data_IF_641069081738
#
_entry.id   IF_641069081738
#
_cell.length_a   1.000
_cell.length_b   1.000
_cell.length_c   1.000
_cell.angle_alpha   90.00
_cell.angle_beta   90.00
_cell.angle_gamma   90.00
#
_symmetry.space_group_name_H-M   'P 1'
#
loop_
_entity.id
_entity.type
_entity.pdbx_description
1 polymer ?
#
# COMPACT_ATOMS: atom_id res chain seq x y z
N UNK A 1 -3.57 -4.50 -16.44
CA UNK A 1 -4.86 -3.98 -16.52
C UNK A 1 -4.90 -2.81 -16.21
N UNK A 2 -3.61 -2.54 -14.87
CA UNK A 2 -3.64 -1.23 -14.11
C UNK A 2 -2.74 -0.35 -15.73
N UNK A 3 -2.26 -1.03 -15.99
CA UNK A 3 -0.99 -0.09 -17.55
C UNK A 3 -1.99 0.06 -18.40
N UNK A 4 -3.47 -0.08 -18.85
CA UNK A 4 -3.79 -0.04 -20.26
C UNK A 4 -5.24 0.19 -19.60
N UNK A 5 -5.87 0.31 -19.16
CA UNK A 5 -7.41 0.00 -18.25
C UNK A 5 -7.70 1.82 -18.76
N UNK A 6 -8.65 2.39 -18.81
CA UNK A 6 -9.42 3.63 -18.92
C UNK A 6 -9.42 4.23 -17.50
N UNK A 7 -9.28 5.43 -16.99
CA UNK A 7 -9.21 6.33 -15.72
C UNK A 7 -10.10 5.56 -14.98
N UNK A 8 -11.46 5.51 -15.54
CA UNK A 8 -12.83 4.80 -14.76
C UNK A 8 -12.38 3.90 -14.29
N UNK A 9 -12.20 2.65 -14.84
CA UNK A 9 -11.25 1.21 -14.50
C UNK A 9 -10.35 1.05 -13.61
N UNK A 10 -9.20 1.91 -13.75
CA UNK A 10 -8.57 2.35 -12.78
C UNK A 10 -9.03 3.01 -11.24
N UNK A 11 -10.30 3.35 -11.36
CA UNK A 11 -10.77 3.96 -9.87
C UNK A 11 -11.71 2.96 -9.47
N UNK A 12 -12.57 2.13 -10.38
CA UNK A 12 -13.30 1.19 -10.27
C UNK A 12 -12.29 -0.45 -8.93
N UNK A 13 -11.56 -0.38 -9.79
CA UNK A 13 -10.17 -1.45 -9.53
C UNK A 13 -9.26 -1.41 -8.29
N UNK A 14 -9.05 0.15 -8.38
CA UNK A 14 -8.63 0.78 -6.58
C UNK A 14 -9.23 0.93 -5.19
N UNK A 15 -10.61 1.57 -5.79
CA UNK A 15 -12.04 1.08 -4.84
C UNK A 15 -11.84 -0.49 -4.20
N UNK A 16 -11.91 -1.38 -4.95
CA UNK A 16 -11.78 -2.66 -4.33
C UNK A 16 -10.68 -3.34 -3.65
N UNK A 17 -9.34 -2.93 -4.14
CA UNK A 17 -8.33 -2.83 -3.61
C UNK A 17 -7.76 -2.12 -2.59
N UNK A 18 -8.95 -0.77 -2.46
CA UNK A 18 -8.74 -0.30 -1.08
C UNK A 18 -9.66 -1.06 -0.04
N UNK A 19 -10.55 -1.54 -0.44
CA UNK A 19 -11.78 -3.10 0.93
C UNK A 19 -10.44 -4.00 0.96
N UNK A 20 -10.43 -4.40 0.31
CA UNK A 20 -9.24 -6.07 0.03
C UNK A 20 -7.79 -5.45 0.43
N UNK A 21 -7.70 -4.55 0.94
CA UNK A 21 -6.19 -3.94 1.35
C UNK A 21 -5.14 -4.75 2.02
N UNK A 22 -5.92 -4.58 3.66
CA UNK A 22 -5.05 -5.60 4.42
C UNK A 22 -5.36 -6.75 4.33
N UNK A 23 -5.80 -7.67 3.62
CA UNK A 23 -5.80 -9.31 2.92
C UNK A 23 -4.62 -9.14 1.83
N UNK A 24 -4.61 -8.22 1.02
CA UNK A 24 -3.71 -8.11 0.37
C UNK A 24 -2.54 -7.87 0.71
N UNK A 25 -1.92 -6.99 1.90
CA UNK A 25 -0.87 -6.88 2.06
C UNK A 25 0.26 -7.82 2.62
N UNK A 26 -1.16 -9.28 2.99
CA UNK A 26 -0.56 -9.70 3.93
C UNK A 26 -0.17 -11.45 2.69
N UNK A 27 -0.99 -11.11 1.33
CA UNK A 27 -1.23 -12.06 0.71
C UNK A 27 0.63 -12.26 -0.07
N UNK A 28 0.72 -13.63 -0.63
CA UNK A 28 1.83 -13.97 -0.96
C UNK A 28 1.92 -13.26 -2.40
N UNK A 29 1.20 -12.71 -3.67
CA UNK A 29 1.13 -11.79 -4.73
C UNK A 29 0.19 -10.36 -4.45
N UNK A 30 -0.56 -10.85 -3.23
CA UNK A 30 -1.05 -8.92 -3.35
C UNK A 30 -0.18 -7.93 -2.66
N UNK A 31 0.83 -8.84 -2.31
CA UNK A 31 1.68 -7.60 -1.30
C UNK A 31 2.58 -6.54 -2.61
N UNK A 32 2.53 -7.45 -3.77
CA UNK A 32 2.93 -6.85 -5.09
C UNK A 32 2.42 -5.52 -4.90
N UNK A 33 1.13 -6.17 -5.51
CA UNK A 33 0.09 -5.12 -5.97
C UNK A 33 -0.38 -3.76 -5.13
N UNK A 34 0.14 -3.75 -3.67
CA UNK A 34 0.13 -2.78 -2.94
C UNK A 34 1.44 -2.10 -2.67
N UNK A 35 2.50 -2.98 -3.26
CA UNK A 35 3.71 -1.89 -3.29
C UNK A 35 3.52 -1.12 -4.88
N UNK A 36 3.04 -1.71 -5.32
CA UNK A 36 2.92 -0.59 -7.07
C UNK A 36 1.83 0.20 -6.84
N UNK A 37 0.90 0.50 -6.02
CA UNK A 37 0.03 1.46 -5.59
C UNK A 37 0.93 2.38 -4.58
N UNK A 38 1.99 1.94 -3.93
CA UNK A 38 2.22 2.75 -3.52
C UNK A 38 3.95 3.74 -3.54
N UNK A 39 3.77 2.82 -4.36
CA UNK A 39 5.02 3.52 -5.81
C UNK A 39 4.75 4.67 -6.43
N UNK A 40 3.33 4.07 -7.31
CA UNK A 40 3.05 4.97 -8.57
C UNK A 40 1.80 4.79 -8.66
N UNK A 41 1.29 5.15 -7.65
CA UNK A 41 -0.17 4.99 -7.16
C UNK A 41 -0.33 6.87 -7.28
N UNK A 42 -1.91 7.05 -7.43
CA UNK A 42 -1.68 8.95 -6.68
C UNK A 42 -1.67 8.93 -5.18
N UNK A 43 -1.20 10.10 -5.33
CA UNK A 43 -0.99 10.69 -4.12
C UNK A 43 -1.79 10.09 -2.83
N UNK A 44 -3.75 10.32 -3.28
CA UNK A 44 -4.58 10.09 -2.42
C UNK A 44 -4.60 8.40 -1.79
N UNK A 45 -4.35 7.61 -2.93
CA UNK A 45 -4.33 6.37 -2.67
C UNK A 45 -3.00 5.98 -1.79
N UNK A 46 -1.70 6.18 -2.35
CA UNK A 46 -0.46 6.00 -1.50
C UNK A 46 -0.65 6.45 0.11
N UNK A 47 -1.31 7.32 0.35
CA UNK A 47 -2.08 7.94 1.53
C UNK A 47 -3.06 6.68 2.66
N UNK A 48 -3.19 6.84 1.59
CA UNK A 48 -4.34 5.85 2.42
C UNK A 48 -4.13 3.90 2.24
N UNK A 49 -3.12 3.99 1.66
CA UNK A 49 -2.24 2.37 1.56
C UNK A 49 -1.15 2.69 2.84
N UNK A 50 -0.50 3.77 2.87
CA UNK A 50 0.48 4.31 4.33
C UNK A 50 -0.25 3.94 5.64
N UNK A 51 -1.45 4.82 5.60
CA UNK A 51 -1.98 4.99 6.95
C UNK A 51 -2.83 3.85 7.28
N UNK A 52 -3.13 2.40 6.63
CA UNK A 52 -3.29 1.43 6.36
C UNK A 52 -2.46 0.19 7.50
N UNK A 53 -0.99 0.32 6.65
CA UNK A 53 -0.04 -0.08 7.09
C UNK A 53 0.55 0.49 8.15
N UNK A 54 0.17 1.80 8.11
CA UNK A 54 1.13 2.43 9.71
C UNK A 54 -0.14 1.87 11.02
N UNK A 55 -1.09 2.02 10.84
CA UNK A 55 -2.00 1.30 11.88
C UNK A 55 -1.86 0.10 12.42
N UNK A 56 -0.91 -1.18 11.87
CA UNK A 56 -1.15 -1.98 12.43
C UNK A 56 0.84 -2.56 12.25
N UNK A 57 1.56 -1.72 12.03
CA UNK A 57 2.89 -1.38 11.59
C UNK A 57 3.77 -2.61 12.47
N UNK A 58 3.29 -2.80 13.51
CA UNK A 58 4.70 -3.68 14.36
C UNK A 58 4.26 -4.93 13.78
N UNK A 59 3.02 -5.53 13.73
CA UNK A 59 2.14 -6.67 13.09
C UNK A 59 2.88 -7.12 11.75
N UNK A 60 2.60 -5.94 11.20
CA UNK A 60 3.39 -6.45 9.16
C UNK A 60 4.87 -6.39 8.90
N UNK A 61 5.73 -5.90 10.05
CA UNK A 61 6.97 -5.46 9.60
C UNK A 61 7.51 -7.00 9.98
N UNK A 62 6.57 -7.64 10.72
CA UNK A 62 7.08 -9.16 11.25
C UNK A 62 6.59 -10.49 10.20
N UNK A 63 5.98 -9.56 9.18
CA UNK A 63 5.05 -11.09 8.21
C UNK A 63 5.80 -10.63 7.05
N UNK A 64 6.40 -12.06 6.33
CA UNK A 64 6.86 -12.62 5.95
C UNK A 64 6.29 -11.96 4.86
N UNK A 65 5.87 -11.27 4.11
CA UNK A 65 5.28 -10.75 2.69
C UNK A 65 4.97 -9.31 3.24
N UNK A 66 4.37 -8.70 4.22
CA UNK A 66 3.77 -7.26 4.45
C UNK A 66 5.56 -6.39 4.87
N UNK A 67 6.42 -7.41 5.52
CA UNK A 67 7.60 -6.41 5.68
C UNK A 67 8.04 -5.67 4.55
N UNK A 68 7.95 -6.28 3.18
CA UNK A 68 8.36 -5.64 1.76
C UNK A 68 7.46 -4.13 1.74
N UNK A 69 6.01 -4.32 2.01
CA UNK A 69 5.29 -3.01 2.29
C UNK A 69 5.68 -1.93 2.79
N UNK A 70 5.84 -2.43 4.04
CA UNK A 70 6.35 -1.62 5.17
C UNK A 70 7.61 -0.92 4.88
N UNK A 71 8.94 -1.93 4.13
CA UNK A 71 9.84 -0.96 3.78
C UNK A 71 9.86 0.21 2.52
N UNK A 72 7.91 -0.41 1.31
CA UNK A 72 7.69 0.59 0.39
C UNK A 72 7.31 1.90 1.15
N UNK A 73 6.43 1.68 2.14
CA UNK A 73 6.11 2.96 2.97
C UNK A 73 7.18 3.94 3.29
N UNK A 74 8.02 3.05 3.81
CA UNK A 74 9.44 4.36 4.45
C UNK A 74 10.32 4.95 3.22
N UNK A 75 10.25 4.20 2.17
CA UNK A 75 10.87 4.24 0.89
C UNK A 75 9.92 5.94 0.04
N UNK A 76 8.50 5.76 0.31
CA UNK A 76 7.96 6.83 -0.93
C UNK A 76 6.85 7.43 0.39
N UNK A 77 6.52 6.89 1.67
CA UNK A 77 5.78 7.92 2.42
C UNK A 77 6.55 9.44 2.14
N UNK A 78 5.68 10.63 2.50
CA UNK A 78 5.85 11.75 3.00
C UNK A 78 6.73 11.80 4.35
N UNK A 79 7.80 12.82 4.26
CA UNK A 79 8.33 12.76 5.59
C UNK A 79 7.21 12.77 6.92
N UNK A 80 6.09 13.03 7.25
CA UNK A 80 5.55 13.17 8.07
C UNK A 80 5.26 11.65 8.64
N UNK A 81 4.37 11.01 7.34
CA UNK A 81 4.07 9.26 7.17
C UNK A 81 5.17 8.72 8.06
N UNK A 82 6.68 8.74 7.20
CA UNK A 82 8.50 8.22 7.68
C UNK A 82 8.44 8.47 9.47
N UNK A 83 7.71 9.89 10.26
CA UNK A 83 8.00 10.33 11.58
C UNK A 83 7.26 8.82 11.90
N UNK A 84 5.89 8.88 12.00
CA UNK A 84 4.85 8.08 12.39
C UNK A 84 5.50 6.16 12.23
N UNK A 85 6.69 5.70 11.02
CA UNK A 85 7.24 4.63 10.85
C UNK A 85 7.95 4.53 11.91
N UNK A 86 9.04 5.36 12.51
CA UNK A 86 10.12 5.12 13.03
C UNK A 86 9.83 5.44 15.07
N UNK A 87 8.83 5.94 14.91
CA UNK A 87 8.78 5.74 16.36
C UNK A 87 7.39 5.00 16.85
#
# INVERSE_FOLDING_TARGET
>A
MLEYGTDQDKEVILTELHNSAQVLITDQYGNYVTQHVIQHGKPEDRAKMIHLVTSQLVTLSKHKFASNVVEKCIEHGSPEERKSIRE
#
